data_IF_960411444837
#
_entry.id   IF_960411444837
#
_cell.length_a   1.000
_cell.length_b   1.000
_cell.length_c   1.000
_cell.angle_alpha   90.00
_cell.angle_beta   90.00
_cell.angle_gamma   90.00
#
_symmetry.space_group_name_H-M   'P 1'
#
loop_
_entity.id
_entity.type
_entity.pdbx_description
1 polymer ?
#
# COMPACT_ATOMS: atom_id res chain seq x y z
N UNK A 1 1.79 44.66 -39.74
CA UNK A 1 1.51 43.84 -38.46
C UNK A 1 1.00 43.91 -37.28
N UNK A 2 1.03 44.94 -36.65
CA UNK A 2 -0.35 45.03 -35.67
C UNK A 2 -1.40 45.02 -35.86
N UNK A 3 -2.03 44.91 -36.69
CA UNK A 3 -3.81 45.10 -37.23
C UNK A 3 -4.11 43.44 -36.70
N UNK A 4 -3.24 42.58 -37.35
CA UNK A 4 -3.69 41.36 -37.32
C UNK A 4 -3.32 40.85 -36.13
N UNK A 5 -2.38 41.67 -35.49
CA UNK A 5 -2.19 40.98 -33.98
C UNK A 5 -3.17 41.00 -32.99
N UNK A 6 -3.57 42.39 -33.26
CA UNK A 6 -4.55 42.82 -32.34
C UNK A 6 -6.35 41.36 -32.78
N UNK A 7 -6.34 41.54 -33.75
CA UNK A 7 -7.10 40.76 -34.25
C UNK A 7 -7.70 39.45 -33.20
N UNK A 8 -6.01 38.45 -33.50
CA UNK A 8 -6.06 37.62 -33.37
C UNK A 8 -5.87 37.52 -31.73
N UNK A 9 -5.56 38.15 -31.09
CA UNK A 9 -6.04 37.87 -29.78
C UNK A 9 -7.24 38.69 -28.89
N UNK A 10 -8.28 39.03 -29.88
CA UNK A 10 -9.74 39.61 -29.66
C UNK A 10 -10.55 38.12 -29.82
N UNK A 11 -9.61 37.56 -30.79
CA UNK A 11 -10.83 35.96 -30.86
C UNK A 11 -10.18 35.19 -29.99
N UNK A 12 -9.00 35.01 -29.87
CA UNK A 12 -8.71 34.11 -28.80
C UNK A 12 -9.27 34.18 -26.97
N UNK A 13 -9.11 35.54 -26.76
CA UNK A 13 -10.43 36.07 -26.03
C UNK A 13 -11.59 35.97 -25.76
N UNK A 14 -12.33 35.93 -26.91
CA UNK A 14 -13.51 35.94 -26.75
C UNK A 14 -13.79 34.57 -27.24
N UNK A 15 -13.15 33.56 -27.68
CA UNK A 15 -13.09 32.35 -27.39
C UNK A 15 -12.70 31.51 -26.51
N UNK A 16 -12.08 31.83 -25.62
CA UNK A 16 -11.77 31.42 -24.13
C UNK A 16 -13.00 31.98 -23.01
N UNK A 17 -13.61 32.81 -23.08
CA UNK A 17 -14.73 33.20 -22.78
C UNK A 17 -16.15 32.64 -22.93
N UNK A 18 -16.41 32.20 -24.05
CA UNK A 18 -17.45 31.22 -24.73
C UNK A 18 -17.24 30.15 -24.24
N UNK A 19 -15.81 29.78 -24.16
CA UNK A 19 -15.47 27.95 -23.52
C UNK A 19 -15.83 28.34 -21.85
N UNK A 20 -15.74 29.16 -21.47
CA UNK A 20 -15.61 29.22 -19.81
C UNK A 20 -17.52 29.40 -19.42
N UNK A 21 -18.49 29.99 -20.32
CA UNK A 21 -19.87 30.52 -20.51
C UNK A 21 -20.32 29.15 -20.55
N UNK A 22 -19.89 28.06 -21.59
CA UNK A 22 -20.49 26.71 -21.62
C UNK A 22 -20.32 25.54 -20.02
N UNK A 23 -19.30 25.92 -19.72
CA UNK A 23 -18.98 24.87 -18.42
C UNK A 23 -19.22 24.63 -16.75
N UNK A 24 -20.78 26.21 -17.31
CA UNK A 24 -21.25 26.36 -15.68
C UNK A 24 -22.76 26.10 -15.94
N UNK A 25 -23.03 24.93 -16.70
CA UNK A 25 -24.83 24.54 -17.09
C UNK A 25 -24.76 23.34 -17.16
N UNK A 26 -23.91 22.90 -16.27
CA UNK A 26 -24.35 21.09 -15.81
C UNK A 26 -24.47 20.96 -14.07
N UNK A 27 -25.37 21.85 -13.57
CA UNK A 27 -25.79 21.57 -12.05
C UNK A 27 -27.24 21.14 -12.19
N UNK A 28 -27.46 20.52 -11.12
CA UNK A 28 -29.23 19.83 -10.69
C UNK A 28 -29.61 19.01 -12.07
N UNK A 29 -29.32 17.57 -11.31
CA UNK A 29 -30.42 16.41 -11.84
C UNK A 29 -30.95 15.89 -9.94
N UNK A 30 -32.33 16.27 -9.77
CA UNK A 30 -32.91 16.26 -8.57
C UNK A 30 -33.72 14.74 -8.56
N UNK A 31 -33.79 14.57 -7.53
CA UNK A 31 -35.18 12.96 -7.87
C UNK A 31 -34.59 12.41 -7.29
N UNK A 32 -34.87 12.50 -5.30
CA UNK A 32 -34.89 11.37 -4.50
C UNK A 32 -36.85 10.68 -4.29
N UNK A 33 -37.11 9.72 -4.65
CA UNK A 33 -38.07 9.03 -4.25
C UNK A 33 -38.46 8.48 -2.99
N UNK A 34 -38.66 9.86 -1.91
CA UNK A 34 -38.99 8.91 -0.62
C UNK A 34 -40.32 8.11 -0.26
N UNK A 35 -40.36 6.02 -0.54
CA UNK A 35 -40.99 5.62 -0.19
C UNK A 35 -40.83 4.52 0.49
N UNK A 36 -42.11 4.85 1.68
CA UNK A 36 -41.76 3.63 2.19
C UNK A 36 -41.43 2.96 3.03
N UNK A 37 -41.15 3.37 5.02
CA UNK A 37 -41.54 2.70 5.75
C UNK A 37 -42.23 1.46 5.81
N UNK A 38 -41.72 -0.06 6.44
CA UNK A 38 -42.06 -0.65 6.68
C UNK A 38 -40.82 -1.49 7.88
N UNK A 39 -41.08 -1.20 9.20
CA UNK A 39 -40.65 -1.48 10.36
C UNK A 39 -41.28 -3.25 10.22
N UNK A 40 -40.83 -4.05 10.84
CA UNK A 40 -41.36 -5.58 11.14
C UNK A 40 -41.41 -7.07 9.46
N UNK A 41 -39.83 -6.99 9.83
CA UNK A 41 -39.45 -8.36 9.29
C UNK A 41 -38.42 -9.03 10.11
N UNK A 42 -39.15 -9.87 11.01
CA UNK A 42 -37.44 -10.95 12.06
C UNK A 42 -36.37 -11.08 11.05
N UNK A 43 -35.52 -9.94 11.48
CA UNK A 43 -34.03 -10.73 10.80
C UNK A 43 -33.39 -11.94 11.05
N UNK A 44 -34.00 -13.32 10.73
CA UNK A 44 -33.32 -14.01 10.98
C UNK A 44 -31.58 -13.94 10.57
N UNK A 45 -31.01 -14.13 12.40
CA UNK A 45 -29.67 -14.11 12.51
C UNK A 45 -29.14 -15.40 12.19
N UNK A 46 -29.16 -15.81 11.43
CA UNK A 46 -28.23 -16.85 10.67
C UNK A 46 -27.04 -16.31 10.13
N UNK A 47 -25.91 -16.13 10.73
CA UNK A 47 -24.31 -15.72 10.24
C UNK A 47 -23.86 -16.74 9.33
N UNK A 48 -23.96 -16.85 8.68
CA UNK A 48 -23.28 -17.66 7.52
C UNK A 48 -22.03 -16.79 7.16
N UNK A 49 -21.75 -15.75 7.43
CA UNK A 49 -20.52 -15.60 7.65
C UNK A 49 -19.29 -15.69 8.41
N UNK A 50 -19.80 -15.63 9.89
CA UNK A 50 -18.92 -15.91 10.72
C UNK A 50 -18.87 -17.22 11.17
N UNK A 51 -19.25 -18.31 10.10
CA UNK A 51 -19.26 -20.07 10.60
C UNK A 51 -18.34 -20.24 9.42
N UNK A 52 -17.28 -19.31 8.14
CA UNK A 52 -16.85 -19.75 7.15
C UNK A 52 -15.34 -19.69 8.11
N UNK A 53 -14.96 -18.15 8.87
CA UNK A 53 -13.56 -17.87 9.24
C UNK A 53 -13.49 -18.66 10.35
N UNK A 54 -14.27 -19.78 11.14
CA UNK A 54 -13.91 -20.25 12.22
C UNK A 54 -13.38 -21.37 11.73
N UNK A 55 -13.26 -22.25 10.65
CA UNK A 55 -12.99 -23.21 9.64
C UNK A 55 -12.09 -23.51 8.44
N UNK A 56 -10.99 -22.37 8.89
CA UNK A 56 -9.99 -21.89 7.76
C UNK A 56 -9.15 -23.44 7.69
N UNK A 57 -9.16 -23.94 7.16
CA UNK A 57 -8.68 -25.47 6.41
C UNK A 57 -7.03 -25.02 6.67
N UNK A 58 -6.17 -25.53 7.28
CA UNK A 58 -5.04 -25.41 7.10
C UNK A 58 -3.97 -25.16 6.01
N UNK A 59 -5.11 -26.09 4.72
CA UNK A 59 -4.57 -25.06 3.65
C UNK A 59 -4.71 -23.89 2.85
N UNK A 60 -5.41 -23.31 3.65
CA UNK A 60 -5.37 -21.80 3.50
C UNK A 60 -3.89 -21.16 3.70
N UNK A 61 -3.34 -21.80 4.48
CA UNK A 61 -2.14 -21.00 4.86
C UNK A 61 -0.80 -21.72 4.08
N UNK A 62 -0.98 -22.54 4.30
CA UNK A 62 0.61 -23.56 3.61
C UNK A 62 0.75 -24.21 2.14
N UNK A 63 -0.85 -23.69 1.72
CA UNK A 63 -0.74 -23.73 -0.38
C UNK A 63 0.59 -23.17 -1.11
N UNK A 64 0.54 -23.64 -1.88
CA UNK A 64 1.58 -23.26 -2.78
C UNK A 64 0.92 -22.07 -3.71
N UNK A 65 2.04 -20.96 -4.16
CA UNK A 65 1.73 -19.75 -5.01
C UNK A 65 0.47 -20.07 -5.85
N UNK A 66 -0.78 -19.55 -6.16
CA UNK A 66 -1.78 -19.54 -6.35
C UNK A 66 -1.88 -18.52 -7.84
N UNK A 67 -0.66 -17.83 -8.17
CA UNK A 67 -0.52 -16.63 -9.57
C UNK A 67 0.09 -17.67 -10.28
N UNK A 68 0.41 -17.17 -11.40
CA UNK A 68 1.39 -17.97 -12.93
C UNK A 68 2.32 -16.59 -12.84
N UNK A 69 3.67 -16.78 -13.57
CA UNK A 69 4.95 -16.40 -13.53
C UNK A 69 4.43 -14.99 -14.42
N UNK A 70 4.40 -13.90 -13.52
CA UNK A 70 4.71 -12.39 -14.04
C UNK A 70 6.25 -12.30 -14.85
N UNK A 71 5.71 -12.25 -16.54
CA UNK A 71 6.86 -12.30 -17.28
C UNK A 71 7.61 -10.82 -17.42
N UNK A 72 6.37 -9.92 -17.70
CA UNK A 72 6.70 -8.27 -17.94
C UNK A 72 7.74 -7.69 -16.50
N UNK A 73 9.01 -7.56 -17.18
CA UNK A 73 10.18 -7.52 -16.07
C UNK A 73 9.91 -5.74 -15.36
N UNK A 74 9.50 -4.80 -15.60
CA UNK A 74 9.07 -3.48 -15.37
C UNK A 74 7.44 -3.29 -14.78
N UNK A 75 6.52 -4.11 -15.25
CA UNK A 75 5.72 -4.51 -14.21
C UNK A 75 5.94 -5.39 -12.93
N UNK A 76 6.62 -6.52 -13.39
CA UNK A 76 7.19 -6.92 -11.82
C UNK A 76 8.33 -6.04 -10.64
N UNK A 77 8.57 -5.22 -11.43
CA UNK A 77 9.59 -3.83 -10.83
C UNK A 77 8.50 -2.66 -9.77
N UNK A 78 7.36 -2.20 -10.59
CA UNK A 78 6.39 -1.77 -10.01
C UNK A 78 5.68 -2.20 -8.83
N UNK A 79 5.12 -3.31 -9.01
CA UNK A 79 4.82 -4.19 -7.80
C UNK A 79 5.66 -4.48 -7.07
N UNK A 80 6.79 -4.90 -6.92
CA UNK A 80 7.81 -4.82 -6.17
C UNK A 80 7.39 -3.89 -4.99
N UNK A 81 8.23 -2.79 -6.07
CA UNK A 81 7.88 -1.42 -4.81
C UNK A 81 6.91 -1.00 -3.99
N UNK A 82 5.60 -1.34 -4.91
CA UNK A 82 4.90 -0.79 -4.42
C UNK A 82 3.90 -1.79 -3.10
N UNK A 83 4.61 -3.52 -3.71
CA UNK A 83 4.08 -4.02 -2.42
C UNK A 83 5.40 -3.89 -0.86
N UNK A 84 6.22 -3.56 -1.48
CA UNK A 84 7.46 -3.41 -0.06
C UNK A 84 6.93 -2.04 0.71
N UNK A 85 6.52 -1.07 -0.06
CA UNK A 85 5.86 -0.06 0.62
C UNK A 85 5.03 -0.06 1.45
N UNK A 86 3.91 -0.99 1.07
CA UNK A 86 2.75 -1.40 1.52
C UNK A 86 3.17 -2.21 3.04
N UNK A 87 4.33 -3.07 2.74
CA UNK A 87 4.48 -4.24 3.44
C UNK A 87 5.27 -3.63 4.96
N UNK A 88 6.34 -2.64 4.51
CA UNK A 88 7.08 -2.23 5.54
C UNK A 88 5.91 -1.09 6.03
N UNK A 89 5.27 -0.13 5.56
CA UNK A 89 4.38 0.52 6.26
C UNK A 89 3.27 -0.04 7.07
N UNK A 90 2.72 -1.45 7.38
CA UNK A 90 2.34 -2.40 8.23
C UNK A 90 3.14 -2.37 9.54
N UNK A 91 4.50 -3.25 9.20
CA UNK A 91 5.17 -3.15 9.90
C UNK A 91 5.35 -2.28 11.04
N UNK A 92 5.63 -1.06 10.52
CA UNK A 92 6.01 0.00 11.22
C UNK A 92 4.72 0.50 11.97
N UNK A 93 3.31 0.42 11.39
CA UNK A 93 2.19 0.65 12.51
C UNK A 93 2.22 -0.46 12.89
N UNK A 94 2.79 -1.60 13.42
CA UNK A 94 2.39 -2.65 14.20
C UNK A 94 2.25 -2.19 16.01
N UNK A 95 1.68 -2.36 16.66
CA UNK A 95 1.85 -2.12 17.95
C UNK A 95 3.12 -3.10 18.35
N UNK A 96 4.07 -1.93 19.28
CA UNK A 96 5.22 -2.46 20.23
C UNK A 96 4.42 -3.58 21.10
N UNK A 97 3.45 -3.85 21.24
CA UNK A 97 3.16 -4.32 22.36
C UNK A 97 1.46 -5.17 21.76
N UNK A 98 1.58 -6.15 21.21
CA UNK A 98 0.55 -6.56 20.36
C UNK A 98 0.20 -7.40 21.34
N UNK A 99 -1.52 -7.65 20.87
CA UNK A 99 -1.99 -8.67 21.54
C UNK A 99 -1.93 -9.77 21.11
N UNK A 100 -1.90 -11.10 21.75
CA UNK A 100 -2.23 -12.25 20.94
C UNK A 100 -2.87 -12.44 19.62
N UNK A 101 -4.38 -11.80 19.38
CA UNK A 101 -4.76 -11.78 18.17
C UNK A 101 -4.15 -10.84 17.11
N UNK A 102 -3.66 -9.49 17.75
CA UNK A 102 -2.80 -9.01 16.54
C UNK A 102 -2.29 -9.15 16.05
N UNK A 103 -0.73 -10.05 16.79
CA UNK A 103 0.11 -10.96 16.36
C UNK A 103 -0.23 -12.10 15.47
N UNK A 104 -1.65 -13.11 15.74
CA UNK A 104 -1.57 -14.14 14.92
C UNK A 104 -2.46 -13.28 13.67
N UNK A 105 -3.19 -12.42 13.46
CA UNK A 105 -3.32 -11.37 12.57
C UNK A 105 -2.29 -11.16 11.63
N UNK A 106 -1.26 -10.70 12.22
CA UNK A 106 -0.08 -10.35 11.36
C UNK A 106 0.98 -11.75 10.88
N UNK A 107 0.61 -12.49 11.31
CA UNK A 107 1.28 -14.02 11.07
C UNK A 107 0.69 -14.39 10.00
N UNK A 108 -0.39 -14.01 10.09
CA UNK A 108 -1.69 -14.40 9.49
C UNK A 108 -1.93 -14.03 7.61
N UNK A 109 -1.23 -12.72 7.81
CA UNK A 109 -1.22 -11.73 6.64
C UNK A 109 -0.06 -12.28 5.70
N UNK A 110 0.94 -12.30 6.50
CA UNK A 110 1.91 -12.60 6.03
C UNK A 110 1.52 -13.89 4.98
N UNK A 111 1.63 -15.12 5.96
CA UNK A 111 1.48 -16.14 5.00
C UNK A 111 0.50 -16.11 4.14
N UNK A 112 -0.72 -15.48 3.79
CA UNK A 112 -1.70 -14.71 2.68
C UNK A 112 -1.18 -13.76 1.78
N UNK A 113 -0.03 -13.25 2.17
CA UNK A 113 0.64 -12.76 0.78
C UNK A 113 1.85 -13.47 0.11
N UNK A 114 2.13 -14.28 1.01
CA UNK A 114 2.93 -15.06 0.05
C UNK A 114 2.43 -15.94 -0.67
N UNK A 115 0.96 -16.70 -0.28
CA UNK A 115 0.21 -17.19 -1.08
C UNK A 115 0.00 -16.51 -2.49
N UNK A 116 -0.63 -15.22 -2.05
CA UNK A 116 -1.66 -14.42 -2.90
C UNK A 116 -0.80 -13.52 -3.89
N UNK A 117 0.60 -13.49 -3.21
CA UNK A 117 1.61 -12.73 -4.26
C UNK A 117 1.24 -12.49 -6.08
N UNK A 118 0.40 -11.48 -6.99
CA UNK A 118 0.88 -11.73 -8.11
C UNK A 118 2.21 -12.17 -8.78
N UNK A 119 2.97 -12.27 -8.37
CA UNK A 119 4.18 -12.94 -9.58
C UNK A 119 4.27 -14.35 -8.46
N UNK A 120 4.04 -15.77 -9.35
CA UNK A 120 4.31 -16.69 -8.91
C UNK A 120 5.46 -17.52 -8.41
N UNK A 121 6.64 -17.07 -9.22
CA UNK A 121 7.79 -17.31 -8.84
C UNK A 121 8.43 -16.44 -7.56
N UNK A 122 8.03 -14.98 -7.61
CA UNK A 122 8.29 -14.21 -6.34
C UNK A 122 8.36 -15.20 -5.52
N UNK A 123 6.50 -15.42 -5.55
CA UNK A 123 5.58 -16.07 -4.06
C UNK A 123 6.13 -17.15 -4.00
N UNK A 124 6.48 -18.47 -4.48
CA UNK A 124 6.95 -19.35 -4.40
C UNK A 124 8.54 -18.81 -3.86
N UNK A 125 9.63 -18.29 -4.28
CA UNK A 125 10.37 -17.79 -3.55
C UNK A 125 10.00 -17.19 -2.20
N UNK A 126 9.31 -16.35 -2.19
CA UNK A 126 8.83 -15.59 -1.19
C UNK A 126 8.49 -16.84 0.65
N UNK A 127 7.94 -18.14 -0.12
CA UNK A 127 6.91 -18.95 0.51
C UNK A 127 8.35 -19.89 1.11
N UNK A 128 9.60 -20.23 0.41
CA UNK A 128 10.40 -20.67 1.24
C UNK A 128 11.61 -19.75 2.21
N UNK A 129 11.72 -18.53 1.66
CA UNK A 129 12.18 -17.52 2.58
C UNK A 129 11.71 -17.20 4.07
N UNK A 130 10.20 -17.22 4.15
CA UNK A 130 9.38 -17.99 5.19
C UNK A 130 9.45 -18.39 6.15
N UNK A 131 9.93 -19.90 5.43
CA UNK A 131 9.89 -21.02 6.33
C UNK A 131 11.47 -20.91 6.30
N UNK A 132 12.71 -19.89 6.20
CA UNK A 132 13.88 -19.87 6.18
C UNK A 132 14.21 -18.89 7.45
N UNK A 133 13.19 -18.37 7.77
CA UNK A 133 13.05 -16.82 8.38
C UNK A 133 11.69 -16.73 9.03
N UNK A 134 11.72 -17.26 9.95
CA UNK A 134 9.57 -17.14 10.65
C UNK A 134 9.91 -15.61 10.86
N UNK A 135 8.33 -14.93 10.50
CA UNK A 135 8.02 -13.78 11.11
C UNK A 135 8.16 -13.59 12.51
N UNK A 136 8.92 -12.44 12.55
CA UNK A 136 9.48 -12.07 14.13
C UNK A 136 7.84 -10.97 14.13
N UNK A 137 6.56 -11.49 15.28
CA UNK A 137 5.64 -10.66 15.51
C UNK A 137 5.27 -10.44 16.57
N UNK A 138 6.53 -10.44 17.43
CA UNK A 138 6.52 -9.96 18.99
C UNK A 138 6.17 -8.57 19.39
N UNK A 139 6.45 -7.51 18.12
CA UNK A 139 6.44 -6.15 18.44
C UNK A 139 6.88 -5.46 17.48
N UNK A 140 6.57 -4.04 16.82
CA UNK A 140 6.55 -3.41 16.15
C UNK A 140 7.98 -3.15 15.25
N UNK A 141 9.53 -3.13 16.81
CA UNK A 141 10.47 -3.27 16.03
C UNK A 141 11.29 -4.86 15.64
N UNK A 142 10.76 -5.45 16.63
CA UNK A 142 10.89 -7.36 15.61
C UNK A 142 10.21 -7.43 14.38
N UNK A 143 9.10 -7.04 14.02
CA UNK A 143 8.13 -7.09 12.61
C UNK A 143 8.83 -6.46 11.62
N UNK A 144 9.95 -4.99 11.59
CA UNK A 144 9.74 -3.91 10.58
C UNK A 144 11.32 -4.48 10.65
N UNK A 145 12.48 -4.83 12.29
CA UNK A 145 13.83 -5.36 11.61
C UNK A 145 13.26 -7.21 10.71
N UNK A 146 12.39 -7.81 11.01
CA UNK A 146 12.36 -8.67 10.06
C UNK A 146 11.83 -8.49 8.48
N UNK A 147 11.38 -7.95 8.53
CA UNK A 147 11.16 -7.45 7.07
C UNK A 147 12.25 -6.90 5.99
N UNK A 148 13.03 -6.24 6.97
CA UNK A 148 14.46 -5.60 6.34
C UNK A 148 15.09 -6.71 5.94
N UNK A 149 15.32 -7.61 7.11
CA UNK A 149 15.88 -8.86 6.86
C UNK A 149 15.52 -9.01 5.08
N UNK A 150 14.14 -10.04 5.41
CA UNK A 150 13.22 -10.88 4.13
C UNK A 150 13.37 -9.84 2.92
N UNK A 151 13.65 -8.64 2.88
CA UNK A 151 13.49 -7.80 2.28
C UNK A 151 15.54 -7.64 1.31
N UNK A 152 16.43 -7.89 2.41
CA UNK A 152 18.06 -7.79 1.55
C UNK A 152 18.12 -8.99 1.25
N UNK A 153 17.40 -10.58 1.83
CA UNK A 153 17.58 -11.53 1.25
C UNK A 153 17.11 -11.69 -0.39
N UNK A 154 16.23 -10.62 -0.56
CA UNK A 154 15.53 -10.75 -2.09
C UNK A 154 16.40 -9.62 -2.53
N UNK A 155 17.40 -9.02 -2.44
CA UNK A 155 18.31 -7.69 -2.75
C UNK A 155 19.62 -8.41 -3.01
N UNK A 156 19.96 -9.25 -2.27
CA UNK A 156 21.25 -9.92 -2.35
C UNK A 156 20.97 -11.51 -3.60
N UNK A 157 19.61 -11.79 -3.71
CA UNK A 157 19.24 -12.72 -4.53
C UNK A 157 19.49 -12.01 -6.14
N UNK A 158 18.45 -10.87 -6.05
CA UNK A 158 18.61 -10.09 -7.35
C UNK A 158 20.08 -8.95 -7.26
N UNK A 159 21.07 -9.35 -6.47
CA UNK A 159 22.42 -8.97 -7.09
C UNK A 159 22.48 -6.99 -6.45
N UNK A 160 21.42 -6.52 -5.86
CA UNK A 160 20.88 -5.20 -5.41
C UNK A 160 22.32 -4.87 -3.81
N UNK A 161 22.12 -3.57 -3.69
CA UNK A 161 22.90 -3.39 -2.43
C UNK A 161 21.69 -3.83 -0.96
N UNK A 162 22.49 -4.12 -0.46
CA UNK A 162 22.41 -4.15 1.15
C UNK A 162 21.70 -3.08 2.12
N UNK A 163 20.45 -3.02 2.53
CA UNK A 163 19.78 -1.66 3.27
C UNK A 163 20.66 -1.85 4.39
N UNK A 164 20.62 -0.88 5.18
CA UNK A 164 20.64 -0.81 6.67
C UNK A 164 19.71 -0.99 7.58
N UNK A 165 19.41 -1.94 7.90
CA UNK A 165 18.00 -1.93 8.76
C UNK A 165 18.37 -0.94 9.61
N UNK A 166 19.18 -0.45 10.19
CA UNK A 166 19.12 0.53 11.75
C UNK A 166 18.53 1.82 11.45
N UNK A 167 18.48 1.76 9.89
CA UNK A 167 17.52 2.94 9.30
C UNK A 167 15.97 2.43 8.92
N UNK A 168 15.64 1.52 9.01
CA UNK A 168 13.90 1.19 8.74
C UNK A 168 12.94 2.39 8.81
N UNK A 169 13.11 2.58 10.52
CA UNK A 169 12.47 3.39 10.92
C UNK A 169 12.31 4.91 9.99
N UNK A 170 13.27 5.93 9.65
CA UNK A 170 13.18 7.12 9.28
C UNK A 170 12.79 6.55 7.30
N UNK A 171 13.28 5.78 6.95
CA UNK A 171 12.65 5.51 5.70
C UNK A 171 11.61 5.10 5.52
N UNK A 172 10.84 4.22 6.02
CA UNK A 172 9.85 3.77 6.15
C UNK A 172 8.55 4.99 7.20
N UNK A 173 9.34 5.85 7.28
CA UNK A 173 7.95 7.27 7.71
C UNK A 173 6.35 6.66 7.73
N UNK A 174 5.78 6.39 8.63
CA UNK A 174 4.48 5.75 8.80
C UNK A 174 3.78 7.08 8.27
N UNK A 175 3.52 8.22 8.26
CA UNK A 175 2.93 9.40 7.80
C UNK A 175 2.38 9.80 9.30
N UNK A 176 2.41 9.43 10.35
CA UNK A 176 1.73 9.00 11.76
C UNK A 176 2.38 10.74 12.34
N UNK A 177 1.47 11.87 11.81
CA UNK A 177 1.64 12.86 12.35
C UNK A 177 2.17 12.61 13.89
N UNK A 178 3.14 13.62 14.39
CA UNK A 178 4.11 13.87 15.23
C UNK A 178 2.76 14.36 16.72
N UNK A 179 2.24 13.41 16.99
CA UNK A 179 2.08 14.11 18.70
C UNK A 179 3.41 14.15 19.60
N UNK A 180 4.52 14.41 19.28
CA UNK A 180 5.74 14.74 19.79
C UNK A 180 6.30 15.69 18.83
N UNK A 181 6.25 16.65 17.81
CA UNK A 181 7.25 17.80 17.48
C UNK A 181 7.40 18.66 18.82
N UNK A 182 8.47 18.88 19.49
CA UNK A 182 8.78 19.64 19.70
C UNK A 182 10.19 19.90 20.37
N UNK A 183 10.57 19.77 19.37
CA UNK A 183 12.23 20.40 19.24
C UNK A 183 12.69 19.43 17.32
N UNK A 184 12.65 20.36 16.14
CA UNK A 184 13.89 21.32 16.28
C UNK A 184 14.46 20.38 15.27
N UNK A 185 14.00 21.45 14.06
CA UNK A 185 15.48 21.43 13.04
C UNK A 185 16.32 20.22 12.45
N UNK A 186 15.38 19.48 11.79
CA UNK A 186 15.62 17.81 11.39
C UNK A 186 14.69 17.39 10.43
N UNK A 187 14.07 18.31 9.37
CA UNK A 187 12.90 17.79 8.89
C UNK A 187 13.79 18.27 7.49
N UNK A 188 14.02 19.12 7.29
CA UNK A 188 14.19 19.36 5.65
C UNK A 188 15.77 18.49 5.26
N UNK A 189 16.57 18.02 5.67
CA UNK A 189 17.85 16.81 5.65
C UNK A 189 17.66 15.74 5.16
N UNK A 190 16.04 15.38 5.74
CA UNK A 190 15.36 13.52 5.91
C UNK A 190 15.14 13.88 4.50
N UNK A 191 14.46 15.07 3.85
CA UNK A 191 13.22 14.47 2.83
C UNK A 191 14.25 14.94 1.77
N UNK A 192 15.39 15.42 1.65
CA UNK A 192 16.52 15.50 0.78
C UNK A 192 17.32 14.12 0.72
N UNK A 193 17.52 13.34 1.51
CA UNK A 193 17.85 11.97 1.57
C UNK A 193 16.77 10.76 1.30
N UNK A 194 15.70 11.15 1.93
CA UNK A 194 14.45 10.17 1.27
C UNK A 194 14.57 10.51 -0.47
N UNK A 195 14.68 11.62 -0.95
CA UNK A 195 14.52 11.84 -2.66
C UNK A 195 16.08 10.72 -3.01
N UNK A 196 17.62 11.12 -2.86
CA UNK A 196 18.43 10.12 -2.73
C UNK A 196 18.32 8.67 -2.21
N UNK A 197 17.98 8.34 -1.45
CA UNK A 197 17.99 6.68 -1.40
C UNK A 197 16.65 6.07 -1.69
N UNK A 198 15.62 7.22 -2.14
CA UNK A 198 15.03 6.18 -3.18
C UNK A 198 15.13 6.00 -4.38
N UNK A 199 16.16 6.59 -5.37
CA UNK A 199 16.27 5.91 -6.22
C UNK A 199 17.44 4.68 -6.05
N UNK A 200 18.20 4.43 -5.21
CA UNK A 200 18.76 3.47 -5.07
C UNK A 200 18.29 2.21 -4.85
N UNK A 201 16.86 1.67 -4.35
CA UNK A 201 16.24 0.98 -3.80
C UNK A 201 14.99 0.80 -4.65
N UNK A 202 14.45 1.92 -5.87
CA UNK A 202 14.05 1.35 -6.77
C UNK A 202 14.08 1.31 -7.75
N UNK A 203 15.39 1.23 -8.45
CA UNK A 203 16.11 0.66 -9.35
C UNK A 203 16.66 -0.77 -9.39
#
# INVERSE_FOLDING_TARGET
>A
MARHLTILITIVVAGFILLSLTTSSLGSIGGVPKVLTDADTPRDTTSEGDAVLGSLSGNILEGGSIAPKLENATAKAELGRASWRLFHTMMARFPEKPTEEDSLALKTYIQLFARLYPCGDCASHFQKLIKKFPPQIGSRNSAAGWACHVHNQVNERLEKPIFDCNKIGDFYDCGCGDDKKAAGEAGEAAEAAAKDLKLDMEE
#
